data_IF_450479272072
#
_entry.id   IF_450479272072
#
_cell.length_a   1.000
_cell.length_b   1.000
_cell.length_c   1.000
_cell.angle_alpha   90.00
_cell.angle_beta   90.00
_cell.angle_gamma   90.00
#
_symmetry.space_group_name_H-M   'P 1'
#
loop_
_entity.id
_entity.type
_entity.pdbx_description
1 polymer ?
#
# COMPACT_ATOMS: atom_id res chain seq x y z
N UNK A 1 19.90 1.86 -59.06
CA UNK A 1 19.63 0.76 -58.19
C UNK A 1 19.98 0.48 -56.28
N UNK A 2 18.74 1.48 -56.05
CA UNK A 2 19.17 1.53 -54.35
C UNK A 2 18.61 0.11 -53.82
N UNK A 3 18.78 -0.58 -52.93
CA UNK A 3 19.04 -1.48 -51.75
C UNK A 3 18.70 -0.66 -50.47
N UNK A 4 17.16 -1.11 -50.40
CA UNK A 4 16.70 -0.31 -49.05
C UNK A 4 17.42 -1.10 -47.86
N UNK A 5 17.88 -0.20 -46.53
CA UNK A 5 18.14 -0.17 -45.32
C UNK A 5 17.63 -1.11 -44.61
N UNK A 6 17.85 -2.03 -43.93
CA UNK A 6 17.21 -2.92 -42.91
C UNK A 6 17.08 -2.15 -41.84
N UNK A 7 15.72 -1.96 -40.61
CA UNK A 7 15.79 -1.31 -39.72
C UNK A 7 16.93 -2.39 -38.47
N UNK A 8 17.42 -1.56 -37.61
CA UNK A 8 17.97 -2.10 -36.55
C UNK A 8 17.60 -2.62 -35.37
N UNK A 9 17.06 -3.78 -35.08
CA UNK A 9 16.69 -4.62 -33.73
C UNK A 9 17.06 -4.25 -32.67
N UNK A 10 17.58 -2.63 -32.31
CA UNK A 10 18.19 -3.05 -30.85
C UNK A 10 16.77 -2.14 -29.98
N UNK A 11 15.77 -3.19 -29.98
CA UNK A 11 14.56 -2.79 -29.06
C UNK A 11 14.99 -3.47 -27.26
N UNK A 12 15.38 -2.57 -26.65
CA UNK A 12 16.28 -3.06 -25.32
C UNK A 12 15.95 -4.36 -24.96
N UNK A 13 16.82 -5.20 -24.43
CA UNK A 13 16.94 -6.10 -23.64
C UNK A 13 15.92 -5.77 -22.57
N UNK A 14 15.08 -7.00 -21.90
CA UNK A 14 14.30 -6.97 -20.76
C UNK A 14 15.14 -6.89 -19.33
N UNK A 15 14.79 -5.83 -18.24
CA UNK A 15 15.72 -6.08 -17.61
C UNK A 15 15.67 -7.25 -16.77
N UNK A 16 17.02 -7.80 -16.27
CA UNK A 16 17.57 -8.74 -15.77
C UNK A 16 16.33 -8.92 -14.43
N UNK A 17 16.24 -9.88 -14.04
CA UNK A 17 15.05 -10.42 -13.23
C UNK A 17 14.98 -10.41 -11.39
N UNK A 18 15.30 -9.05 -11.09
CA UNK A 18 15.12 -8.79 -9.36
C UNK A 18 13.54 -9.34 -9.59
N UNK A 19 13.45 -9.92 -8.41
CA UNK A 19 11.69 -9.79 -7.82
C UNK A 19 11.41 -8.60 -7.50
N UNK A 20 9.70 -8.50 -7.14
CA UNK A 20 9.31 -6.92 -7.03
C UNK A 20 9.83 -7.23 -5.54
N UNK A 21 9.81 -5.79 -4.47
CA UNK A 21 10.26 -5.37 -3.56
C UNK A 21 8.97 -6.45 -2.79
N UNK A 22 9.08 -5.97 -0.93
CA UNK A 22 7.78 -7.01 -0.35
C UNK A 22 6.75 -5.59 -0.26
N UNK A 23 5.78 -6.24 0.17
CA UNK A 23 4.91 -5.38 0.62
C UNK A 23 4.09 -4.97 1.79
N UNK A 24 4.09 -4.21 2.71
CA UNK A 24 2.88 -4.39 3.64
C UNK A 24 1.72 -3.50 3.96
N UNK A 25 0.84 -4.33 3.89
CA UNK A 25 -0.59 -3.81 4.02
C UNK A 25 -0.93 -3.68 6.11
N UNK A 26 -0.40 -2.31 6.30
CA UNK A 26 -0.90 -2.14 7.72
C UNK A 26 -1.85 -1.62 8.35
N UNK A 27 -2.95 -2.01 9.49
CA UNK A 27 -4.00 -1.65 10.19
C UNK A 27 -4.36 -0.56 9.97
N UNK A 28 -3.31 -0.13 11.42
CA UNK A 28 -3.05 0.86 11.75
C UNK A 28 -1.90 0.88 12.39
N UNK A 29 -1.26 2.27 13.11
CA UNK A 29 -0.31 2.16 14.40
C UNK A 29 0.86 2.48 13.75
N UNK A 30 1.21 3.16 12.06
CA UNK A 30 2.09 3.64 11.90
C UNK A 30 3.02 4.31 12.75
N UNK A 31 4.69 4.26 12.41
CA UNK A 31 5.28 5.08 13.18
C UNK A 31 4.91 4.76 15.13
N UNK A 32 4.74 3.75 15.25
CA UNK A 32 4.20 2.85 16.66
C UNK A 32 5.78 2.25 16.67
N UNK A 33 6.31 2.21 18.06
CA UNK A 33 7.67 0.95 17.99
C UNK A 33 7.03 -0.36 17.85
N UNK A 34 5.77 -0.40 18.07
CA UNK A 34 5.53 -2.31 17.51
C UNK A 34 5.31 -2.12 16.50
N UNK A 35 5.65 -1.41 14.84
CA UNK A 35 5.73 -1.48 13.55
C UNK A 35 7.03 -1.61 13.52
N UNK A 36 8.09 -0.69 14.46
CA UNK A 36 9.64 -0.63 13.77
C UNK A 36 10.36 -2.28 13.41
N UNK A 37 10.09 -3.22 14.10
CA UNK A 37 10.86 -4.20 13.83
C UNK A 37 10.30 -4.90 12.56
N UNK A 38 9.02 -4.37 12.03
CA UNK A 38 8.74 -4.30 10.70
C UNK A 38 9.05 -3.79 9.42
N UNK A 39 8.98 -2.31 9.75
CA UNK A 39 9.59 -1.62 8.94
C UNK A 39 11.65 -1.84 8.54
N UNK A 40 12.21 -2.22 9.76
CA UNK A 40 13.55 -2.51 9.85
C UNK A 40 14.00 -3.88 8.52
N UNK A 41 13.37 -4.40 8.39
CA UNK A 41 13.17 -5.69 8.16
C UNK A 41 12.50 -5.77 6.76
N UNK A 42 11.55 -4.62 6.04
CA UNK A 42 10.98 -4.14 5.19
C UNK A 42 12.35 -3.28 4.54
N UNK A 43 13.09 -2.71 5.32
CA UNK A 43 14.49 -2.17 4.70
C UNK A 43 16.08 -2.93 4.64
N UNK A 44 15.79 -3.70 5.11
CA UNK A 44 17.24 -4.37 5.53
C UNK A 44 17.16 -4.89 4.29
N UNK A 45 18.67 -4.86 3.94
CA UNK A 45 19.72 -5.15 2.53
C UNK A 45 19.15 -4.46 1.55
N UNK A 46 18.33 -3.12 1.75
CA UNK A 46 17.71 -1.83 0.58
C UNK A 46 18.88 -0.55 1.28
N UNK A 47 18.58 0.14 -0.20
CA UNK A 47 19.17 1.65 0.36
C UNK A 47 18.86 2.02 1.43
N UNK A 48 18.98 2.84 2.38
CA UNK A 48 18.99 3.59 3.54
C UNK A 48 18.07 4.97 3.99
N UNK A 49 17.02 5.08 2.73
CA UNK A 49 16.24 5.91 2.12
C UNK A 49 14.99 5.67 2.75
N UNK A 50 14.20 6.00 3.69
CA UNK A 50 12.77 6.21 3.55
C UNK A 50 11.54 7.70 2.99
N UNK A 51 11.25 6.70 2.28
CA UNK A 51 9.83 8.17 1.31
C UNK A 51 9.06 7.73 1.79
N UNK A 52 8.81 8.59 2.28
CA UNK A 52 7.42 9.40 3.23
C UNK A 52 6.32 9.73 2.24
N UNK A 53 5.06 9.50 2.30
CA UNK A 53 3.94 10.28 1.44
C UNK A 53 2.94 10.48 2.33
N UNK A 54 2.88 11.63 2.96
CA UNK A 54 1.22 11.56 3.58
C UNK A 54 0.68 12.46 2.69
N UNK A 55 0.14 12.28 1.75
CA UNK A 55 -0.70 12.68 0.79
C UNK A 55 -2.18 12.37 1.16
N UNK A 56 -2.65 10.88 2.04
CA UNK A 56 -3.86 10.80 2.71
C UNK A 56 -4.37 11.85 3.52
N UNK A 57 -3.34 12.56 3.91
CA UNK A 57 -3.49 13.48 5.21
C UNK A 57 -3.41 15.04 4.56
N UNK A 58 -3.57 15.12 3.31
CA UNK A 58 -3.47 16.71 2.78
C UNK A 58 -4.71 17.44 3.02
N UNK A 59 -5.96 16.86 3.22
CA UNK A 59 -7.13 17.75 3.27
C UNK A 59 -7.42 18.01 5.14
N UNK A 60 -6.47 17.41 6.04
CA UNK A 60 -6.69 18.05 7.07
C UNK A 60 -6.21 18.56 7.75
N UNK A 61 -5.49 19.85 6.97
CA UNK A 61 -4.83 21.06 7.21
C UNK A 61 -3.22 21.06 7.52
N UNK A 62 -2.87 22.44 7.12
CA UNK A 62 -1.30 21.96 7.75
C UNK A 62 -0.40 22.00 8.45
N UNK A 63 -1.26 21.97 9.94
CA UNK A 63 -0.76 21.57 10.84
C UNK A 63 -0.27 19.98 11.16
N UNK A 64 -1.28 19.32 10.72
CA UNK A 64 -1.72 18.14 11.22
C UNK A 64 -0.83 16.89 9.93
N UNK A 65 -0.60 17.92 8.75
CA UNK A 65 0.28 17.19 7.52
C UNK A 65 1.75 17.28 8.26
N UNK A 66 2.13 18.85 8.87
CA UNK A 66 3.25 18.78 9.14
C UNK A 66 3.51 17.84 10.14
N UNK A 67 2.45 17.29 11.27
CA UNK A 67 3.00 16.00 12.25
C UNK A 67 3.14 15.07 11.68
N UNK A 68 2.04 14.42 10.81
CA UNK A 68 2.59 13.44 9.86
C UNK A 68 3.78 13.24 9.33
N UNK A 69 4.37 14.42 8.85
CA UNK A 69 5.74 14.05 8.28
C UNK A 69 6.73 14.25 9.41
N UNK A 70 6.51 15.20 10.58
CA UNK A 70 7.26 14.75 11.89
C UNK A 70 7.41 13.21 12.15
N UNK A 71 6.57 12.95 12.43
CA UNK A 71 6.19 11.54 12.59
C UNK A 71 6.85 10.76 11.93
N UNK A 72 6.63 10.45 10.42
CA UNK A 72 8.10 9.59 9.50
C UNK A 72 9.47 10.21 9.98
N UNK A 73 9.55 11.17 9.39
CA UNK A 73 10.82 11.61 10.20
C UNK A 73 11.42 11.08 11.45
N UNK A 74 10.65 11.12 12.56
CA UNK A 74 11.63 10.08 13.63
C UNK A 74 11.14 8.72 13.90
N UNK A 75 10.41 8.23 12.69
CA UNK A 75 10.90 6.77 12.57
C UNK A 75 12.00 6.89 11.36
N UNK A 76 12.23 7.43 10.93
CA UNK A 76 13.32 7.19 9.59
C UNK A 76 14.70 7.22 10.89
N UNK A 77 14.53 7.99 11.96
CA UNK A 77 15.68 8.54 12.46
C UNK A 77 15.97 6.79 13.58
N UNK A 78 15.06 6.43 14.16
CA UNK A 78 14.83 5.26 14.71
C UNK A 78 15.18 4.15 13.97
N UNK A 79 14.99 3.95 12.46
CA UNK A 79 15.48 3.12 11.57
C UNK A 79 16.97 3.39 11.13
N UNK A 80 17.23 4.69 11.75
CA UNK A 80 18.68 4.75 11.36
C UNK A 80 19.15 4.95 9.87
N UNK A 81 17.97 5.52 8.90
CA UNK A 81 18.03 5.95 7.45
C UNK A 81 17.45 7.21 7.26
N UNK A 82 18.10 7.63 5.82
CA UNK A 82 17.49 9.01 5.46
C UNK A 82 15.71 9.08 5.46
N UNK A 83 16.05 10.16 6.00
CA UNK A 83 14.08 10.31 5.83
C UNK A 83 14.20 11.78 4.57
N UNK A 84 12.96 10.81 3.61
CA UNK A 84 12.34 11.76 2.60
C UNK A 84 10.96 11.98 2.26
N UNK A 85 10.51 12.99 3.60
CA UNK A 85 9.11 13.70 3.16
C UNK A 85 8.74 13.54 2.06
N UNK A 86 8.28 13.47 0.89
CA UNK A 86 7.54 13.31 0.02
C UNK A 86 5.94 14.03 -0.10
N UNK A 87 5.91 15.60 0.32
CA UNK A 87 5.14 16.28 0.08
C UNK A 87 4.36 16.63 -0.73
N UNK A 88 2.94 16.20 -1.36
CA UNK A 88 2.16 16.14 -2.07
C UNK A 88 0.93 16.33 -1.90
N UNK A 89 0.14 17.49 -2.10
CA UNK A 89 -1.21 17.47 -1.82
C UNK A 89 -2.07 17.86 -2.61
N UNK A 90 -1.84 17.50 -4.02
CA UNK A 90 -2.68 17.40 -5.24
C UNK A 90 -2.80 16.86 -6.54
N UNK A 91 -2.85 16.49 -7.26
CA UNK A 91 -2.90 15.99 -8.61
C UNK A 91 -1.46 16.46 -9.26
N UNK A 92 -1.13 17.70 -9.51
CA UNK A 92 -0.56 18.63 -10.21
C UNK A 92 0.71 18.10 -10.15
N UNK A 93 1.43 18.50 -8.47
CA UNK A 93 2.25 17.78 -7.77
C UNK A 93 2.54 16.42 -7.98
N UNK A 94 1.56 15.24 -8.10
CA UNK A 94 1.79 13.98 -8.26
C UNK A 94 2.24 13.84 -9.93
N UNK A 95 1.68 14.75 -10.54
CA UNK A 95 2.26 14.42 -11.82
C UNK A 95 3.70 15.11 -12.41
N UNK A 96 4.00 16.10 -11.67
CA UNK A 96 5.40 16.18 -11.42
C UNK A 96 6.53 15.56 -11.29
N UNK A 97 7.17 15.91 -12.22
CA UNK A 97 8.64 14.11 -12.86
C UNK A 97 9.50 14.77 -11.90
N UNK A 98 10.08 16.03 -11.32
CA UNK A 98 11.24 16.11 -10.39
C UNK A 98 10.63 16.33 -9.28
N UNK A 99 9.24 16.09 -8.58
CA UNK A 99 8.79 15.39 -7.58
C UNK A 99 8.86 13.68 -7.61
N UNK A 100 8.20 13.14 -8.28
CA UNK A 100 8.65 11.98 -9.08
C UNK A 100 9.70 11.05 -8.96
N UNK A 101 10.70 11.89 -9.42
CA UNK A 101 12.24 11.86 -9.45
C UNK A 101 12.69 11.34 -8.04
N UNK A 102 12.50 11.62 -7.50
CA UNK A 102 12.88 12.08 -5.86
C UNK A 102 12.53 10.78 -4.69
N UNK A 103 11.83 9.93 -5.74
CA UNK A 103 11.40 8.33 -5.15
C UNK A 103 12.72 7.37 -5.69
N UNK A 104 13.45 7.85 -6.47
CA UNK A 104 14.35 7.07 -7.24
C UNK A 104 15.80 6.99 -5.29
N UNK A 105 16.30 5.61 -5.44
CA UNK A 105 17.12 4.95 -4.56
C UNK A 105 16.32 4.95 -3.55
N UNK A 106 14.82 5.07 -3.08
CA UNK A 106 14.44 4.41 -2.25
C UNK A 106 14.38 2.98 -1.54
N UNK A 107 14.76 2.49 -0.35
CA UNK A 107 15.11 1.01 0.42
C UNK A 107 13.51 0.94 0.75
N UNK A 108 12.45 1.54 1.21
CA UNK A 108 10.96 1.81 1.74
C UNK A 108 10.23 3.08 1.30
N UNK A 109 9.24 2.19 0.72
CA UNK A 109 8.53 4.12 0.43
C UNK A 109 7.01 3.77 1.05
N UNK A 110 6.95 4.86 2.06
CA UNK A 110 5.36 4.27 2.95
C UNK A 110 4.26 5.67 2.39
N UNK A 111 2.86 5.40 2.20
CA UNK A 111 2.23 5.60 2.21
C UNK A 111 1.26 6.06 3.19
N UNK A 112 1.10 6.86 4.01
CA UNK A 112 1.01 7.04 5.28
C UNK A 112 -1.06 7.33 5.68
N UNK A 113 -1.63 6.97 6.40
CA UNK A 113 -2.89 7.06 7.00
C UNK A 113 -3.90 8.38 6.59
N UNK A 114 -5.06 8.33 6.52
CA UNK A 114 -5.66 9.52 6.15
C UNK A 114 -6.73 9.21 5.36
N UNK A 115 -7.14 9.94 4.45
CA UNK A 115 -8.02 10.03 3.38
C UNK A 115 -8.04 8.73 2.02
N UNK A 116 -8.33 7.66 2.25
CA UNK A 116 -8.11 6.47 1.07
C UNK A 116 -8.32 7.17 -0.62
N UNK A 117 -9.42 7.60 -0.45
CA UNK A 117 -9.81 7.81 -1.70
C UNK A 117 -9.16 8.97 -2.00
N UNK A 118 -8.91 10.05 -1.70
CA UNK A 118 -7.43 11.09 -1.39
C UNK A 118 -6.58 10.78 -2.42
N UNK A 119 -6.06 10.04 -1.34
CA UNK A 119 -4.49 9.22 -2.12
C UNK A 119 -4.62 8.54 -3.06
N UNK A 120 -5.78 7.65 -3.41
CA UNK A 120 -5.79 7.65 -4.84
C UNK A 120 -6.43 8.15 -5.78
N UNK A 121 -6.81 9.31 -6.01
CA UNK A 121 -7.40 10.34 -6.78
C UNK A 121 -6.07 10.80 -7.25
N UNK A 122 -5.29 11.33 -5.94
CA UNK A 122 -4.51 12.48 -6.37
C UNK A 122 -2.86 11.15 -7.00
N UNK A 123 -2.94 10.01 -6.50
CA UNK A 123 -1.69 9.34 -7.21
C UNK A 123 -1.86 8.66 -8.51
N UNK A 124 -3.24 8.46 -8.65
CA UNK A 124 -3.48 7.48 -9.71
C UNK A 124 -3.33 7.87 -11.17
N UNK A 125 -2.43 7.76 -12.43
CA UNK A 125 -2.27 7.56 -13.41
C UNK A 125 -0.79 8.56 -13.42
N UNK A 126 -0.40 9.15 -12.99
CA UNK A 126 0.68 10.20 -12.32
C UNK A 126 1.67 9.63 -12.35
N UNK A 127 2.90 10.70 -12.80
CA UNK A 127 4.47 10.32 -13.09
C UNK A 127 4.82 9.75 -11.53
N UNK A 128 4.31 10.22 -10.43
CA UNK A 128 5.07 9.87 -8.90
C UNK A 128 4.39 8.16 -8.49
N UNK A 129 2.99 8.20 -9.35
CA UNK A 129 3.08 6.71 -8.92
C UNK A 129 3.69 5.55 -9.46
N UNK A 130 3.79 6.06 -11.09
CA UNK A 130 4.27 5.10 -11.93
C UNK A 130 5.81 4.99 -11.15
N UNK A 131 6.74 5.90 -10.64
CA UNK A 131 7.71 6.11 -10.27
C UNK A 131 7.73 5.08 -8.88
N UNK A 132 6.70 4.77 -8.18
CA UNK A 132 7.01 4.49 -7.22
C UNK A 132 6.44 2.92 -7.65
N UNK A 133 5.78 2.32 -8.71
CA UNK A 133 5.87 1.03 -9.20
C UNK A 133 6.78 0.55 -9.57
N UNK A 134 7.70 1.36 -10.56
CA UNK A 134 8.79 1.02 -10.82
C UNK A 134 9.60 0.86 -9.96
N UNK A 135 9.87 1.54 -8.94
CA UNK A 135 10.57 1.23 -7.83
C UNK A 135 10.46 -0.10 -7.39
N UNK A 136 9.03 -0.53 -6.89
CA UNK A 136 8.87 -1.47 -6.26
C UNK A 136 9.10 -2.83 -7.21
N UNK A 137 9.11 -2.57 -8.47
CA UNK A 137 9.22 -4.04 -9.78
C UNK A 137 10.80 -4.03 -9.44
N UNK A 138 11.65 -3.11 -8.72
CA UNK A 138 12.91 -3.01 -8.97
C UNK A 138 13.63 -3.04 -7.48
N UNK A 139 12.75 -4.03 -6.85
CA UNK A 139 12.76 -4.18 -5.61
C UNK A 139 12.91 -3.52 -4.21
N UNK A 140 12.61 -2.17 -4.38
CA UNK A 140 11.80 -1.16 -3.09
C UNK A 140 10.92 -2.07 -2.61
N UNK A 141 11.17 -2.07 -0.81
CA UNK A 141 9.87 -1.93 -0.33
C UNK A 141 8.93 -1.14 -0.59
N UNK A 142 7.56 -1.67 -0.52
CA UNK A 142 6.07 -0.62 -0.62
C UNK A 142 5.63 -1.13 0.91
N UNK A 143 5.14 -0.15 1.38
CA UNK A 143 4.02 0.07 2.81
C UNK A 143 3.49 1.11 2.44
N UNK A 144 2.12 0.63 2.79
CA UNK A 144 0.99 1.39 3.24
C UNK A 144 -0.15 0.96 4.27
N UNK A 145 -0.33 2.30 5.36
CA UNK A 145 -1.20 2.39 6.67
C UNK A 145 -2.80 2.49 6.41
N UNK A 146 -3.31 2.09 6.85
CA UNK A 146 -4.90 2.26 6.86
C UNK A 146 -5.64 2.99 5.27
N UNK A 147 -5.45 3.94 5.23
CA UNK A 147 -6.05 4.84 3.96
C UNK A 147 -5.23 4.39 2.70
N UNK A 148 -3.28 4.11 2.95
CA UNK A 148 -2.46 3.59 2.41
C UNK A 148 -2.80 2.43 2.05
N UNK A 149 -3.12 1.61 2.48
CA UNK A 149 -3.36 -0.09 2.15
C UNK A 149 -4.45 -0.17 1.82
N UNK A 150 -5.59 0.27 2.02
CA UNK A 150 -7.10 0.51 1.56
C UNK A 150 -6.64 1.20 -0.24
N UNK A 151 -5.68 2.14 -0.05
CA UNK A 151 -5.45 2.83 -1.63
C UNK A 151 -4.81 1.57 -2.49
N UNK A 152 -3.85 0.95 -2.31
CA UNK A 152 -2.93 -0.06 -3.02
C UNK A 152 -4.03 -0.87 -4.06
N UNK A 153 -5.26 -1.47 -3.67
CA UNK A 153 -6.10 -2.29 -4.21
C UNK A 153 -6.90 -1.50 -5.27
N UNK A 154 -7.16 -2.01 -5.96
CA UNK A 154 -8.13 -2.22 -7.35
C UNK A 154 -9.32 -0.72 -6.63
N UNK A 155 -10.13 -1.13 -5.68
CA UNK A 155 -11.15 -0.30 -5.32
C UNK A 155 -10.87 -0.47 -3.75
N UNK A 156 -11.16 1.25 -3.29
CA UNK A 156 -11.60 1.59 -1.73
C UNK A 156 -13.09 1.47 -1.32
N UNK A 157 -13.25 0.57 -0.65
CA UNK A 157 -14.30 0.63 -0.01
C UNK A 157 -15.08 1.57 0.72
N UNK A 158 -16.37 2.10 0.32
CA UNK A 158 -17.25 2.78 1.16
C UNK A 158 -17.10 2.35 2.46
N UNK A 159 -16.73 2.47 3.59
CA UNK A 159 -16.97 2.16 5.00
C UNK A 159 -17.68 2.70 5.86
N UNK A 160 -18.44 3.63 5.22
CA UNK A 160 -19.63 4.63 5.90
C UNK A 160 -20.83 3.96 4.90
N UNK A 161 -20.71 3.34 3.34
CA UNK A 161 -22.09 3.46 2.92
C UNK A 161 -21.35 1.84 2.37
N UNK A 162 -21.68 0.59 3.08
CA UNK A 162 -21.51 -0.52 2.64
C UNK A 162 -21.73 -1.35 1.60
N UNK A 163 -22.93 -0.68 1.26
CA UNK A 163 -23.70 -0.98 0.18
C UNK A 163 -23.78 -0.07 -0.82
N UNK A 164 -22.99 0.57 -0.86
CA UNK A 164 -22.21 1.38 -2.18
C UNK A 164 -21.00 0.86 -2.72
N UNK A 165 -20.86 0.86 -3.84
CA UNK A 165 -20.07 0.76 -4.82
C UNK A 165 -18.75 1.77 -4.32
N UNK A 166 -17.46 1.58 -3.96
CA UNK A 166 -16.74 1.95 -3.23
C UNK A 166 -16.01 3.17 -4.94
N UNK A 167 -14.81 3.55 -4.60
CA UNK A 167 -13.90 4.55 -5.74
C UNK A 167 -12.81 3.60 -6.08
N UNK A 168 -12.37 3.95 -7.17
CA UNK A 168 -11.15 2.99 -8.21
C UNK A 168 -10.02 3.23 -6.83
N UNK A 169 -9.39 2.24 -6.53
CA UNK A 169 -7.82 2.29 -6.40
C UNK A 169 -6.69 2.71 -6.74
N UNK A 170 -5.56 2.18 -5.99
CA UNK A 170 -4.56 2.61 -7.54
C UNK A 170 -4.22 1.11 -8.17
N UNK A 171 -5.03 0.27 -8.16
CA UNK A 171 -4.70 -0.92 -8.86
C UNK A 171 -3.11 -1.58 -8.76
N UNK A 172 -2.44 -1.72 -7.82
CA UNK A 172 -1.69 -2.43 -7.68
C UNK A 172 -1.57 -3.82 -6.96
N UNK A 173 -2.70 -3.80 -6.07
CA UNK A 173 -3.53 -5.39 -5.71
C UNK A 173 -4.68 -5.83 -5.73
N UNK A 174 -5.20 -5.99 -7.33
CA UNK A 174 -6.05 -6.34 -7.65
C UNK A 174 -6.96 -7.24 -6.99
N UNK A 175 -6.66 -8.13 -6.99
CA UNK A 175 -7.28 -9.25 -5.84
C UNK A 175 -7.47 -9.27 -4.32
N UNK A 176 -7.17 -8.05 -3.90
CA UNK A 176 -7.52 -7.80 -2.70
C UNK A 176 -7.98 -6.65 -2.55
N UNK A 177 -8.21 -6.39 -1.49
CA UNK A 177 -9.40 -5.46 -0.41
C UNK A 177 -8.92 -5.37 1.15
N UNK A 178 -8.75 -4.13 1.37
CA UNK A 178 -8.30 -3.97 2.88
C UNK A 178 -9.41 -3.48 3.93
N UNK A 179 -9.70 -3.81 4.82
CA UNK A 179 -10.58 -3.16 6.12
C UNK A 179 -9.75 -2.69 6.88
N UNK A 180 -8.62 -1.77 6.93
CA UNK A 180 -7.99 -1.12 8.75
C UNK A 180 -8.69 -1.42 9.80
N UNK A 181 -8.07 -0.85 10.78
CA UNK A 181 -8.82 -1.19 12.00
C UNK A 181 -9.65 -1.85 12.45
N UNK A 182 -9.72 -3.17 11.68
CA UNK A 182 -10.40 -4.10 11.82
C UNK A 182 -11.04 -4.45 13.01
N UNK A 183 -10.23 -4.79 14.22
CA UNK A 183 -10.87 -5.33 15.78
C UNK A 183 -11.40 -3.83 16.43
N UNK A 184 -11.15 -2.52 15.85
CA UNK A 184 -12.01 -1.19 16.49
C UNK A 184 -12.88 -1.19 15.43
N UNK A 185 -13.47 -1.54 14.16
CA UNK A 185 -14.51 -0.71 13.33
C UNK A 185 -15.54 -2.16 13.69
N UNK A 186 -14.73 -3.21 12.94
CA UNK A 186 -16.10 -4.33 13.15
C UNK A 186 -15.76 -5.42 14.03
N UNK A 187 -14.43 -5.47 14.55
CA UNK A 187 -14.14 -6.77 15.63
C UNK A 187 -15.24 -7.18 16.46
N UNK A 188 -15.93 -6.60 17.22
CA UNK A 188 -16.79 -6.66 17.96
C UNK A 188 -18.05 -6.67 17.66
N UNK A 189 -18.57 -6.09 16.10
CA UNK A 189 -19.46 -6.31 15.72
C UNK A 189 -20.24 -7.82 15.56
N UNK A 190 -21.48 -8.80 15.79
CA UNK A 190 -21.46 -9.83 15.57
C UNK A 190 -21.91 -10.05 13.93
N UNK A 191 -21.37 -11.23 13.49
CA UNK A 191 -21.34 -11.43 12.11
C UNK A 191 -22.54 -11.40 10.88
N UNK A 192 -23.86 -11.66 11.55
CA UNK A 192 -24.71 -10.81 10.83
C UNK A 192 -25.09 -9.90 10.92
N UNK A 193 -24.40 -9.08 11.60
CA UNK A 193 -24.89 -7.26 11.15
C UNK A 193 -23.75 -6.82 10.50
N UNK A 194 -22.62 -7.61 10.46
CA UNK A 194 -21.11 -7.10 9.20
C UNK A 194 -21.58 -7.59 8.31
N UNK A 195 -22.48 -8.49 7.63
CA UNK A 195 -23.36 -9.18 6.58
C UNK A 195 -23.30 -8.17 5.55
N UNK A 196 -23.11 -7.16 5.67
CA UNK A 196 -23.40 -5.98 4.34
C UNK A 196 -21.79 -5.59 3.65
N UNK A 197 -20.74 -5.78 5.06
CA UNK A 197 -19.61 -5.50 4.56
C UNK A 197 -18.76 -6.45 4.32
N UNK A 198 -19.57 -7.60 4.37
CA UNK A 198 -18.59 -8.62 3.70
C UNK A 198 -18.92 -9.64 2.64
N UNK A 199 -19.35 -8.44 1.72
CA UNK A 199 -19.94 -8.64 0.91
C UNK A 199 -18.71 -9.58 -0.49
N UNK A 200 -18.66 -10.47 -0.71
CA UNK A 200 -17.69 -11.42 -1.55
C UNK A 200 -17.96 -10.72 -2.89
N UNK A 201 -16.75 -10.58 -3.51
CA UNK A 201 -16.37 -10.10 -5.41
C UNK A 201 -15.86 -11.32 -5.77
N UNK A 202 -16.35 -12.06 -6.62
CA UNK A 202 -15.73 -13.21 -7.26
C UNK A 202 -13.93 -12.68 -7.59
N UNK A 203 -13.17 -13.25 -7.34
CA UNK A 203 -11.81 -13.44 -7.22
C UNK A 203 -11.07 -12.27 -6.79
N UNK A 204 -11.97 -11.35 -5.84
CA UNK A 204 -11.25 -10.65 -4.42
C UNK A 204 -11.67 -10.97 -3.29
N UNK A 205 -10.28 -11.13 -2.61
CA UNK A 205 -10.35 -11.42 -1.62
C UNK A 205 -10.34 -10.11 -0.32
N UNK A 206 -11.53 -10.14 0.38
CA UNK A 206 -11.37 -9.14 1.45
C UNK A 206 -11.10 -9.14 2.54
N UNK A 207 -10.02 -8.75 3.22
CA UNK A 207 -9.31 -8.79 4.47
C UNK A 207 -9.59 -7.88 5.48
N UNK A 208 -9.70 -7.97 6.60
CA UNK A 208 -9.62 -7.20 7.82
C UNK A 208 -8.14 -7.67 8.31
N UNK A 209 -7.62 -5.81 9.18
CA UNK A 209 -6.13 -5.85 9.55
C UNK A 209 -6.43 -5.38 10.76
N UNK A 210 -6.05 -5.77 12.07
CA UNK A 210 -6.19 -5.28 13.24
C UNK A 210 -5.21 -4.35 13.35
N UNK A 211 -5.49 -2.98 14.16
CA UNK A 211 -4.22 -2.32 14.94
C UNK A 211 -3.01 -3.05 14.96
N UNK A 212 -1.81 -2.24 15.18
CA UNK A 212 -0.64 -2.62 15.02
C UNK A 212 0.11 -4.14 14.37
N UNK A 213 -0.70 -4.38 13.28
CA UNK A 213 -0.91 -5.46 12.98
C UNK A 213 -0.90 -5.08 11.09
N UNK A 214 0.34 -5.89 10.35
CA UNK A 214 0.35 -5.83 8.89
C UNK A 214 0.46 -7.28 8.26
N UNK A 215 0.01 -7.48 6.66
CA UNK A 215 -0.50 -8.41 6.03
C UNK A 215 1.51 -7.61 5.38
N UNK A 216 2.40 -9.02 5.49
CA UNK A 216 3.74 -8.66 4.99
C UNK A 216 4.52 -9.29 4.08
N UNK A 217 4.34 -9.14 3.02
CA UNK A 217 5.16 -10.16 1.81
C UNK A 217 4.34 -9.64 0.38
N UNK A 218 3.44 -10.09 -0.58
CA UNK A 218 2.89 -9.92 -1.73
C UNK A 218 3.63 -10.19 -2.87
N UNK A 219 3.01 -9.74 -4.21
CA UNK A 219 1.32 -9.96 -3.80
C UNK A 219 0.64 -10.85 -3.81
N UNK A 220 1.00 -12.09 -4.20
CA UNK A 220 0.34 -13.52 -3.97
C UNK A 220 0.23 -13.87 -2.59
N UNK A 221 1.42 -13.64 -1.95
CA UNK A 221 1.22 -14.63 -0.58
C UNK A 221 1.74 -13.89 0.81
N UNK A 222 1.29 -13.42 1.27
CA UNK A 222 1.28 -12.63 2.51
C UNK A 222 1.08 -13.03 4.26
N UNK A 223 2.06 -12.79 5.17
CA UNK A 223 2.18 -13.29 6.40
C UNK A 223 1.94 -11.82 7.21
N UNK A 224 1.23 -12.69 8.22
CA UNK A 224 0.68 -11.58 9.47
C UNK A 224 1.68 -11.49 10.33
N UNK A 225 1.99 -10.38 10.66
CA UNK A 225 2.91 -9.52 11.40
C UNK A 225 2.54 -8.52 12.49
N UNK A 226 2.89 -8.46 13.54
CA UNK A 226 2.83 -7.36 14.51
C UNK A 226 1.86 -8.15 15.63
N UNK A 227 1.00 -7.38 16.26
CA UNK A 227 0.53 -8.07 17.74
C UNK A 227 -0.65 -8.68 17.47
N UNK A 228 -1.65 -8.85 16.60
CA UNK A 228 -2.91 -8.95 16.83
C UNK A 228 -2.75 -9.93 15.41
N UNK A 229 -4.55 -10.05 14.54
CA UNK A 229 -4.40 -10.58 13.72
C UNK A 229 -4.66 -10.20 12.29
N UNK A 230 -4.66 -11.32 11.50
CA UNK A 230 -5.60 -10.35 9.80
C UNK A 230 -6.68 -11.20 9.53
N UNK A 231 -7.97 -10.69 9.27
CA UNK A 231 -9.05 -11.89 9.29
C UNK A 231 -9.56 -12.06 7.60
N UNK A 232 -9.69 -12.68 7.48
CA UNK A 232 -10.32 -13.38 5.83
C UNK A 232 -11.99 -13.43 6.42
N UNK A 233 -12.54 -12.29 5.04
CA UNK A 233 -13.73 -11.85 5.54
C UNK A 233 -14.52 -12.44 4.03
N UNK A 234 -15.74 -13.17 4.00
CA UNK A 234 -16.81 -13.90 3.33
C UNK A 234 -17.40 -14.34 3.76
N UNK A 235 -18.33 -14.77 2.33
CA UNK A 235 -19.84 -15.53 2.70
C UNK A 235 -20.29 -15.68 4.04
N UNK A 236 -20.61 -14.47 5.03
CA UNK A 236 -21.08 -13.96 6.14
C UNK A 236 -20.15 -14.35 7.07
N UNK A 237 -18.51 -14.91 6.54
CA UNK A 237 -17.97 -15.55 7.97
C UNK A 237 -16.66 -14.69 7.83
N UNK A 238 -16.06 -14.92 8.80
CA UNK A 238 -14.51 -14.00 9.56
C UNK A 238 -13.89 -15.57 9.70
N UNK A 239 -12.28 -15.79 8.68
CA UNK A 239 -11.42 -16.41 9.32
C UNK A 239 -10.61 -15.69 9.38
N UNK A 240 -10.13 -15.87 11.58
CA UNK A 240 -8.84 -15.24 11.91
C UNK A 240 -7.64 -15.89 11.28
N UNK A 241 -6.80 -14.92 11.08
CA UNK A 241 -5.40 -15.03 10.52
C UNK A 241 -4.09 -15.21 11.51
N UNK A 242 -3.60 -15.66 12.64
CA UNK A 242 -3.44 -15.07 13.73
C UNK A 242 -1.55 -14.76 13.49
N UNK A 243 -0.70 -13.56 13.75
CA UNK A 243 0.59 -13.60 13.90
C UNK A 243 1.64 -14.64 13.58
N UNK A 244 2.08 -14.59 12.71
CA UNK A 244 3.00 -15.77 12.17
C UNK A 244 2.52 -16.61 10.77
N UNK A 245 0.87 -16.65 10.92
CA UNK A 245 0.58 -17.14 9.90
C UNK A 245 0.35 -16.99 8.32
N UNK A 246 0.07 -17.06 7.40
CA UNK A 246 0.05 -16.93 6.26
C UNK A 246 -1.07 -16.87 5.61
N UNK A 247 -1.71 -15.69 4.74
CA UNK A 247 -2.53 -16.29 3.50
C UNK A 247 -2.34 -15.74 2.32
N UNK A 248 -2.71 -16.57 1.36
CA UNK A 248 -2.85 -16.32 0.02
C UNK A 248 -4.34 -15.19 -0.67
N UNK A 249 -3.43 -14.45 -1.49
CA UNK A 249 -4.46 -13.71 -2.21
C UNK A 249 -4.49 -14.74 -3.78
N UNK A 250 -6.37 -14.77 -4.24
CA UNK A 250 -6.07 -15.70 -5.55
C UNK A 250 -5.95 -14.83 -6.59
N UNK A 251 -5.47 -15.39 -7.09
CA UNK A 251 -5.37 -15.09 -8.75
C UNK A 251 -6.13 -13.99 -9.20
N UNK A 252 -5.84 -13.16 -10.02
CA UNK A 252 -7.24 -12.15 -10.76
C UNK A 252 -8.00 -13.17 -11.49
N UNK A 253 -9.42 -12.96 -11.54
CA UNK A 253 -9.91 -14.12 -12.45
C UNK A 253 -9.77 -13.42 -13.86
N UNK A 254 -9.20 -14.13 -15.24
CA UNK A 254 -8.82 -13.56 -16.19
C UNK A 254 -9.98 -13.49 -16.58
N UNK A 255 -10.18 -12.36 -17.51
CA UNK A 255 -11.77 -11.66 -17.92
C UNK A 255 -11.92 -12.33 -19.18
#
# INVERSE_FOLDING_TARGET
MDSPVAPDPSHGTPHSGAAPGPIALVGSGEYLPSMLEIERDLIDGRPPRYVQIPTAAALEGADRLAYWVDLGRRQAERLGVEAVPLVVTDRAQADDPEIAAQVAGAGLIYLSGGNPTLLADTLRDTALWRAIVDAWLRGTALAGCSAGAMAMADHVPDLRHPTRDGRPGLGLLPGLRVIPHFDRMLGWIPDLLTRPFLRATPGVLLVGVDEETALVGGPEVFTVRGRQSAWVLGEGRRQRIAAGETLRVPAPATP
#
